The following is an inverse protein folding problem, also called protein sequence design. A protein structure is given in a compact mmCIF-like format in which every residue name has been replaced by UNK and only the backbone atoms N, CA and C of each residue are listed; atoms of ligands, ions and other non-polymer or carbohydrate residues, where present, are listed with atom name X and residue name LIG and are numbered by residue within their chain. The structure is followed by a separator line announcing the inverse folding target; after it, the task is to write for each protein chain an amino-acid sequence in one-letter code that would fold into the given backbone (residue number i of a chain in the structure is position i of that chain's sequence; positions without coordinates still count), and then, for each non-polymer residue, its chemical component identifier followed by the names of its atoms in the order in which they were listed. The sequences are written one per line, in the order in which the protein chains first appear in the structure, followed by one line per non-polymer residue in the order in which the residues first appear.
data_IF_418186264121
#
_entry.id   IF_418186264121
#
_cell.length_a   1.000
_cell.length_b   1.000
_cell.length_c   1.000
_cell.angle_alpha   90.00
_cell.angle_beta   90.00
_cell.angle_gamma   90.00
#
_symmetry.space_group_name_H-M   'P 1'
#
loop_
_entity.id
_entity.type
_entity.pdbx_description
1 polymer ?
#
# COMPACT_ATOMS: atom_id res chain seq x y z
N UNK A 1 6.64 -18.78 21.94
CA UNK A 1 7.42 -18.10 20.78
C UNK A 1 6.52 -17.92 19.59
N UNK A 2 6.42 -16.69 19.25
CA UNK A 2 5.32 -16.74 17.59
C UNK A 2 6.26 -16.93 16.56
N UNK A 3 5.60 -17.97 16.15
CA UNK A 3 6.22 -18.72 14.48
C UNK A 3 6.84 -17.38 13.92
N UNK A 4 8.49 -18.01 13.33
CA UNK A 4 8.92 -17.11 12.43
C UNK A 4 8.80 -16.31 11.20
N UNK A 5 7.08 -17.34 10.46
CA UNK A 5 6.32 -16.55 9.61
C UNK A 5 5.22 -15.74 9.48
N UNK A 6 4.58 -15.75 10.68
CA UNK A 6 3.60 -15.10 11.35
C UNK A 6 4.42 -13.80 11.47
N UNK A 7 5.39 -13.83 12.50
CA UNK A 7 6.58 -12.31 12.76
C UNK A 7 6.97 -11.52 11.42
N UNK A 8 7.30 -12.51 10.82
CA UNK A 8 7.96 -11.96 9.08
C UNK A 8 6.83 -11.26 8.12
N UNK A 9 5.27 -11.69 8.39
CA UNK A 9 4.13 -10.96 7.93
C UNK A 9 3.77 -10.11 8.44
N UNK A 10 3.41 -10.10 10.04
CA UNK A 10 3.43 -8.77 10.65
C UNK A 10 4.63 -7.76 10.22
N UNK A 11 5.82 -7.65 10.21
CA UNK A 11 6.94 -6.82 9.87
C UNK A 11 6.38 -6.36 8.57
N UNK A 12 6.00 -7.15 7.92
CA UNK A 12 6.02 -6.48 6.42
C UNK A 12 4.54 -5.79 6.10
N UNK A 13 3.84 -5.96 6.87
CA UNK A 13 2.43 -5.10 7.29
C UNK A 13 2.31 -3.99 7.25
N UNK A 14 3.48 -4.11 8.79
CA UNK A 14 3.81 -2.61 9.24
C UNK A 14 4.52 -1.59 8.41
N UNK A 15 5.60 -2.24 7.88
CA UNK A 15 6.18 -1.45 6.77
C UNK A 15 5.69 -0.72 5.39
N UNK A 16 4.51 -1.45 5.39
CA UNK A 16 3.63 -0.88 4.25
C UNK A 16 2.72 -0.45 4.75
N UNK A 17 2.33 -0.28 5.78
CA UNK A 17 1.25 0.59 6.35
C UNK A 17 2.26 1.84 6.79
N UNK A 18 3.27 1.72 7.77
CA UNK A 18 4.23 3.03 7.26
C UNK A 18 4.39 3.99 5.91
N UNK A 19 4.47 2.59 4.92
CA UNK A 19 5.02 3.52 3.72
C UNK A 19 3.73 4.80 2.92
N UNK A 20 2.29 3.76 2.83
CA UNK A 20 1.25 4.75 2.85
C UNK A 20 1.11 6.01 3.69
N UNK A 21 1.11 5.85 5.04
CA UNK A 21 1.26 6.69 5.78
C UNK A 21 1.69 7.96 5.83
N UNK A 22 3.39 7.44 5.67
CA UNK A 22 4.18 8.30 5.30
C UNK A 22 4.40 9.19 3.72
N UNK A 23 3.76 8.16 2.79
CA UNK A 23 3.42 8.84 1.83
C UNK A 23 5.07 8.54 0.93
N UNK A 24 5.44 7.11 1.41
CA UNK A 24 7.09 6.96 0.53
C UNK A 24 6.67 6.06 -0.55
N UNK A 25 6.50 6.41 -1.80
CA UNK A 25 6.35 5.00 -2.53
C UNK A 25 7.79 4.10 -2.85
N UNK A 26 8.57 4.56 -2.73
CA UNK A 26 9.95 3.72 -2.83
C UNK A 26 9.83 2.82 -1.94
N UNK A 27 9.53 3.28 -0.45
CA UNK A 27 9.28 2.42 0.69
C UNK A 27 8.45 1.01 0.35
N UNK A 28 6.79 1.47 -0.21
CA UNK A 28 5.99 0.54 -0.72
C UNK A 28 6.13 0.04 -1.45
N UNK A 29 6.97 0.55 -2.81
CA UNK A 29 7.27 -0.62 -3.72
C UNK A 29 8.34 -1.81 -3.22
N UNK A 30 9.15 -1.31 -2.26
CA UNK A 30 10.11 -2.11 -1.61
C UNK A 30 9.51 -3.24 -1.06
N UNK A 31 8.21 -2.91 -0.33
CA UNK A 31 7.67 -3.91 1.01
C UNK A 31 6.78 -4.81 -0.56
N UNK A 32 6.01 -4.53 -1.45
CA UNK A 32 5.40 -5.42 -2.72
C UNK A 32 6.33 -6.23 -3.51
N UNK A 33 7.63 -5.43 -3.42
CA UNK A 33 8.90 -6.47 -4.18
C UNK A 33 9.55 -7.67 -3.49
N UNK A 34 9.19 -7.52 -1.97
CA UNK A 34 9.81 -8.73 -0.99
C UNK A 34 8.29 -9.61 -0.66
N UNK A 35 7.05 -8.68 -0.56
CA UNK A 35 5.91 -9.85 -0.52
C UNK A 35 5.25 -10.51 -2.55
N UNK A 36 5.88 -9.91 -3.23
CA UNK A 36 6.42 -10.74 -4.57
C UNK A 36 7.37 -12.03 -4.97
N UNK A 37 8.52 -11.26 -4.27
CA UNK A 37 9.62 -12.43 -3.91
C UNK A 37 9.32 -13.57 -3.02
N UNK A 38 8.85 -13.49 -1.77
CA UNK A 38 7.96 -14.45 -0.78
C UNK A 38 6.82 -15.31 -2.06
N UNK A 39 6.14 -14.71 -2.65
CA UNK A 39 4.92 -15.67 -3.28
C UNK A 39 5.41 -16.24 -4.26
N UNK A 40 6.84 -16.21 -4.57
CA UNK A 40 7.50 -16.88 -6.08
C UNK A 40 8.38 -18.18 -5.71
N UNK A 41 8.34 -18.07 -4.11
CA UNK A 41 9.09 -19.27 -2.92
C UNK A 41 7.81 -19.91 -2.46
N UNK A 42 6.22 -19.90 -2.63
CA UNK A 42 5.14 -20.23 -2.23
C UNK A 42 5.03 -20.17 -0.74
N UNK A 43 5.36 -19.03 -0.38
CA UNK A 43 5.58 -17.84 1.10
C UNK A 43 4.52 -17.28 1.18
N UNK A 44 3.14 -17.44 1.84
CA UNK A 44 2.42 -16.47 2.36
C UNK A 44 2.88 -15.12 2.74
N UNK A 45 2.97 -14.04 1.89
CA UNK A 45 3.50 -12.61 3.07
C UNK A 45 2.54 -11.95 3.53
N UNK A 46 0.87 -12.44 3.63
CA UNK A 46 -0.03 -12.06 4.37
C UNK A 46 -0.73 -10.43 2.96
N UNK A 47 -1.27 -9.99 3.72
CA UNK A 47 -1.87 -8.92 2.90
C UNK A 47 -1.51 -7.46 2.84
N UNK A 48 -0.27 -8.07 2.32
CA UNK A 48 0.19 -6.71 1.72
C UNK A 48 -0.53 -5.86 0.62
N UNK A 49 -1.19 -6.97 -0.46
CA UNK A 49 -2.30 -6.41 -1.43
C UNK A 49 -3.46 -5.79 -1.21
N UNK A 50 -3.95 -5.52 -0.13
CA UNK A 50 -5.26 -4.66 0.07
C UNK A 50 -5.45 -3.25 0.36
N UNK A 51 -4.03 -2.95 -0.05
CA UNK A 51 -4.09 -1.33 -0.96
C UNK A 51 -3.87 -1.07 -2.27
N UNK A 52 -4.96 -0.76 -2.20
CA UNK A 52 -5.08 -0.43 -3.64
C UNK A 52 -4.83 0.93 -4.65
N UNK A 53 -4.49 0.95 -5.58
CA UNK A 53 -4.33 2.37 -6.26
C UNK A 53 -5.67 3.18 -6.18
N UNK A 54 -5.39 4.53 -6.13
CA UNK A 54 -6.53 5.39 -6.67
C UNK A 54 -7.61 5.14 -7.55
N UNK A 55 -8.83 4.51 -6.93
CA UNK A 55 -10.00 3.98 -8.60
C UNK A 55 -9.85 5.28 -9.49
N UNK A 56 -9.29 6.63 -9.06
CA UNK A 56 -9.83 8.12 -9.69
C UNK A 56 -8.59 8.21 -10.44
N UNK A 57 -7.11 8.31 -9.85
CA UNK A 57 -6.11 8.94 -10.31
C UNK A 57 -4.94 7.90 -10.97
N UNK A 58 -5.36 6.74 -10.27
CA UNK A 58 -4.25 5.58 -10.51
C UNK A 58 -3.04 5.67 -9.54
N UNK A 59 -3.20 6.84 -8.77
CA UNK A 59 -1.99 7.28 -7.63
C UNK A 59 -1.32 5.47 -6.62
N UNK A 60 -0.51 5.16 -6.85
CA UNK A 60 0.22 3.99 -5.81
C UNK A 60 -0.46 4.21 -4.40
N UNK A 61 -0.61 3.53 -3.58
CA UNK A 61 -0.21 3.45 -2.02
C UNK A 61 1.47 3.91 -1.62
N UNK A 62 1.14 5.21 -0.99
CA UNK A 62 2.24 5.96 -0.97
C UNK A 62 2.35 6.81 -1.70
N UNK A 63 1.70 7.67 -2.76
CA UNK A 63 1.60 8.46 -3.74
C UNK A 63 0.51 9.92 -3.11
N UNK A 64 0.60 11.04 -3.68
CA UNK A 64 -0.33 11.59 -3.79
C UNK A 64 -0.84 11.28 -4.34
N UNK A 65 -2.56 12.17 -4.46
CA UNK A 65 -3.39 12.14 -5.45
C UNK A 65 -3.21 13.00 -6.53
N UNK A 66 -3.23 13.10 -7.81
CA UNK A 66 -3.51 14.07 -9.21
C UNK A 66 -4.27 14.60 -8.89
N UNK A 67 -4.77 15.95 -9.54
CA UNK A 67 -5.45 16.52 -9.74
C UNK A 67 -5.88 16.23 -11.14
N UNK A 68 -7.40 15.61 -11.48
CA UNK A 68 -7.49 15.63 -12.53
C UNK A 68 -9.22 16.02 -12.99
N UNK A 69 -9.28 16.17 -14.07
CA UNK A 69 -10.68 17.33 -14.59
C UNK A 69 -11.87 16.20 -13.86
N UNK A 70 -12.97 17.35 -13.50
CA UNK A 70 -14.22 16.48 -12.94
C UNK A 70 -14.08 15.85 -11.39
N UNK A 71 -12.68 15.64 -11.05
CA UNK A 71 -12.59 14.99 -9.66
C UNK A 71 -11.29 15.75 -9.04
N UNK A 72 -11.47 17.21 -8.82
CA UNK A 72 -10.43 17.66 -8.50
C UNK A 72 -10.17 17.81 -7.05
N UNK A 73 -8.57 17.57 -6.62
CA UNK A 73 -7.68 17.27 -4.94
C UNK A 73 -6.98 18.37 -4.84
N UNK A 74 -6.83 18.87 -3.67
CA UNK A 74 -6.04 19.73 -2.90
C UNK A 74 -4.62 18.98 -2.99
N UNK A 75 -3.72 20.35 -2.99
CA UNK A 75 -2.15 20.00 -3.17
C UNK A 75 -1.87 18.71 -1.58
N UNK A 76 -1.44 18.10 -1.42
CA UNK A 76 -0.88 17.07 -0.10
C UNK A 76 -2.56 16.13 -0.01
N UNK A 77 -3.56 16.78 -0.42
CA UNK A 77 -4.78 15.80 -0.50
C UNK A 77 -4.82 14.67 -1.05
N UNK A 78 -5.44 13.76 -0.32
CA UNK A 78 -6.27 12.98 -1.71
C UNK A 78 -7.63 12.48 -1.79
N UNK A 79 -8.01 12.10 -3.12
CA UNK A 79 -9.08 11.67 -3.61
C UNK A 79 -9.92 10.95 -2.24
N UNK A 80 -11.30 11.24 -1.79
CA UNK A 80 -11.60 10.77 -1.13
C UNK A 80 -12.03 9.03 -1.28
N UNK A 81 -12.59 8.85 -2.54
CA UNK A 81 -12.40 7.42 -2.86
C UNK A 81 -11.23 6.00 -2.35
N UNK A 82 -10.45 7.33 -1.99
CA UNK A 82 -8.81 6.42 -1.91
C UNK A 82 -8.91 5.99 -0.42
N UNK A 83 -9.44 6.58 0.57
CA UNK A 83 -9.83 6.57 2.17
C UNK A 83 -11.45 6.18 2.55
N UNK A 84 -11.91 6.35 1.49
CA UNK A 84 -13.44 5.31 1.51
C UNK A 84 -13.25 4.09 1.84
N UNK A 85 -12.86 3.02 2.50
CA UNK A 85 -13.10 1.87 2.93
C UNK A 85 -13.29 1.40 1.73
N UNK A 86 -12.47 0.35 1.01
CA UNK A 86 -13.38 -1.01 0.53
C UNK A 86 -14.01 -1.64 1.64
N UNK A 87 -15.13 -1.08 1.61
CA UNK A 87 -16.34 -1.99 2.45
C UNK A 87 -17.77 -1.75 1.32
#
# INVERSE_FOLDING_TARGET
MTDPSERARRALRRIHEAAVRHRDLELHRAAEDIARSAQARELDPGPVESYRPCPVCGAEPGQLCINIPGRPVAPGEMHPERTKEGA
#
